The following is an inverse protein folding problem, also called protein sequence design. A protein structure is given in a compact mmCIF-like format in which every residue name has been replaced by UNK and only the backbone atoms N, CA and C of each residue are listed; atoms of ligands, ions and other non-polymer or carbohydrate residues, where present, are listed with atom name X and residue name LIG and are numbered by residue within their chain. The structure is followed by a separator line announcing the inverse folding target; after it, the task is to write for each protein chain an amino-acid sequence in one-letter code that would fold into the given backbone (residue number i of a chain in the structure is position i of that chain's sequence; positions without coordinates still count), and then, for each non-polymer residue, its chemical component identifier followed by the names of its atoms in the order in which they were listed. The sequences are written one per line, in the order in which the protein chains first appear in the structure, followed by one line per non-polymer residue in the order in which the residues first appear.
data_IF_932762702610
#
_entry.id   IF_932762702610
#
_cell.length_a   1.000
_cell.length_b   1.000
_cell.length_c   1.000
_cell.angle_alpha   90.00
_cell.angle_beta   90.00
_cell.angle_gamma   90.00
#
_symmetry.space_group_name_H-M   'P 1'
#
loop_
_entity.id
_entity.type
_entity.pdbx_description
1 polymer ?
#
# COMPACT_ATOMS: atom_id res chain seq x y z
N UNK A 1 4.99 -43.54 -25.28
CA UNK A 1 3.70 -44.00 -26.82
C UNK A 1 2.94 -43.08 -26.87
N UNK A 2 2.27 -42.37 -26.03
CA UNK A 2 1.52 -41.40 -26.08
C UNK A 2 1.88 -39.87 -26.92
N UNK A 3 3.09 -39.63 -26.28
CA UNK A 3 3.52 -38.34 -26.87
C UNK A 3 3.62 -38.19 -28.24
N UNK A 4 4.33 -39.57 -29.04
CA UNK A 4 4.92 -39.38 -30.32
C UNK A 4 3.45 -39.12 -31.44
N UNK A 5 2.02 -39.72 -30.79
CA UNK A 5 0.96 -39.64 -31.38
C UNK A 5 0.36 -38.06 -31.32
N UNK A 6 0.86 -37.42 -30.63
CA UNK A 6 0.47 -35.86 -30.16
C UNK A 6 1.24 -35.34 -30.75
N UNK A 7 2.47 -35.33 -30.97
CA UNK A 7 3.53 -34.15 -31.71
C UNK A 7 2.74 -33.37 -32.87
N UNK A 8 2.31 -34.49 -33.92
CA UNK A 8 1.46 -33.33 -35.00
C UNK A 8 0.61 -32.34 -34.76
N UNK A 9 0.06 -32.60 -33.14
CA UNK A 9 -1.20 -31.49 -32.70
C UNK A 9 -0.51 -30.71 -32.19
N UNK A 10 0.54 -31.22 -31.37
CA UNK A 10 1.43 -30.23 -30.48
C UNK A 10 1.98 -29.24 -31.36
N UNK A 11 2.84 -29.13 -32.62
CA UNK A 11 3.17 -28.72 -33.87
C UNK A 11 2.26 -27.63 -34.44
N UNK A 12 1.31 -28.35 -34.81
CA UNK A 12 0.14 -27.06 -34.86
C UNK A 12 -0.06 -26.15 -34.52
N UNK A 13 -0.19 -26.78 -33.19
CA UNK A 13 -0.72 -26.06 -31.99
C UNK A 13 0.14 -24.69 -31.56
N UNK A 14 1.17 -25.25 -31.39
CA UNK A 14 2.40 -24.03 -31.54
C UNK A 14 2.89 -22.89 -32.55
N UNK A 15 2.42 -23.49 -34.04
CA UNK A 15 2.05 -22.58 -34.90
C UNK A 15 1.37 -21.92 -34.94
N UNK A 16 0.18 -21.88 -34.38
CA UNK A 16 -1.22 -21.23 -34.53
C UNK A 16 -0.99 -20.12 -33.18
N UNK A 17 -0.30 -20.80 -32.08
CA UNK A 17 0.01 -19.99 -30.93
C UNK A 17 1.03 -18.48 -31.42
N UNK A 18 2.21 -19.16 -32.45
CA UNK A 18 2.91 -18.53 -32.61
C UNK A 18 2.48 -17.54 -33.51
N UNK A 19 1.38 -17.57 -34.61
CA UNK A 19 0.74 -16.36 -35.34
C UNK A 19 0.03 -15.46 -34.64
N UNK A 20 -0.76 -16.08 -33.09
CA UNK A 20 -1.12 -14.64 -32.56
C UNK A 20 -0.36 -14.23 -31.75
N UNK A 21 0.79 -14.82 -31.47
CA UNK A 21 1.84 -14.04 -30.82
C UNK A 21 2.44 -12.76 -31.74
N UNK A 22 2.44 -13.31 -32.64
CA UNK A 22 2.75 -12.13 -34.07
C UNK A 22 1.78 -11.05 -34.45
N UNK A 23 0.39 -11.65 -34.59
CA UNK A 23 -0.62 -10.59 -35.00
C UNK A 23 -1.50 -10.31 -34.29
N UNK A 24 -0.71 -9.42 -33.77
CA UNK A 24 -1.63 -8.35 -32.53
C UNK A 24 -2.40 -7.81 -33.64
N UNK A 25 -3.85 -8.40 -33.06
CA UNK A 25 -4.95 -7.59 -33.78
C UNK A 25 -5.27 -6.39 -32.30
N UNK A 26 -5.51 -5.07 -32.30
CA UNK A 26 -6.30 -4.32 -32.22
C UNK A 26 -6.95 -4.02 -33.32
N UNK A 27 -7.90 -4.27 -33.49
CA UNK A 27 -9.36 -4.45 -34.78
C UNK A 27 -8.88 -2.53 -34.42
N UNK A 28 -8.21 -1.84 -35.10
CA UNK A 28 -8.41 -0.17 -35.02
C UNK A 28 -7.48 0.79 -35.49
N UNK A 29 -6.10 0.09 -35.51
CA UNK A 29 -4.97 1.08 -35.25
C UNK A 29 -3.75 0.29 -36.35
N UNK A 30 -3.52 1.13 -37.42
CA UNK A 30 -3.12 0.59 -38.53
C UNK A 30 -1.65 1.05 -38.14
N UNK A 31 -1.34 1.49 -37.20
CA UNK A 31 0.11 1.79 -36.73
C UNK A 31 1.59 0.97 -36.19
N UNK A 32 1.09 0.33 -35.31
CA UNK A 32 2.10 -0.94 -34.72
C UNK A 32 1.30 -2.36 -34.80
N UNK A 33 2.68 -3.01 -35.81
CA UNK A 33 3.05 -4.19 -35.48
C UNK A 33 3.31 -5.24 -34.65
N UNK A 34 3.24 -4.63 -33.47
CA UNK A 34 3.73 -5.24 -32.26
C UNK A 34 2.42 -5.44 -31.63
N UNK A 35 2.76 -6.89 -31.00
CA UNK A 35 1.57 -6.78 -29.76
C UNK A 35 2.33 -6.43 -28.49
N UNK A 36 1.36 -5.39 -27.84
CA UNK A 36 1.65 -5.05 -26.67
C UNK A 36 2.22 -6.14 -25.36
N UNK A 37 3.44 -5.73 -25.00
CA UNK A 37 3.80 -6.75 -24.01
C UNK A 37 3.02 -7.04 -22.94
N UNK A 38 1.83 -6.74 -22.21
CA UNK A 38 1.26 -6.55 -21.84
C UNK A 38 -0.24 -7.96 -22.14
N UNK A 39 0.17 -7.77 -23.54
CA UNK A 39 -0.94 -8.67 -24.50
C UNK A 39 -0.10 -10.25 -24.40
N UNK A 40 0.99 -9.74 -24.77
CA UNK A 40 2.41 -11.23 -25.01
C UNK A 40 2.09 -12.31 -23.58
N UNK A 41 2.23 -11.16 -22.33
CA UNK A 41 2.03 -12.18 -21.10
C UNK A 41 1.11 -12.78 -21.16
N UNK A 42 -0.26 -11.97 -21.71
CA UNK A 42 -1.64 -12.64 -21.02
C UNK A 42 -1.90 -13.53 -22.11
N UNK A 43 -1.23 -14.04 -23.00
CA UNK A 43 -1.24 -15.10 -24.03
C UNK A 43 -0.51 -15.99 -23.49
N UNK A 44 0.91 -16.40 -23.18
CA UNK A 44 1.47 -17.17 -22.22
C UNK A 44 0.92 -17.69 -21.17
N UNK A 45 0.17 -16.53 -20.38
CA UNK A 45 -0.72 -16.82 -19.24
C UNK A 45 -1.62 -18.13 -19.24
N UNK A 46 -2.51 -17.32 -20.71
CA UNK A 46 -3.30 -18.21 -20.67
C UNK A 46 -3.51 -20.36 -21.27
N UNK A 47 -1.73 -19.84 -22.10
CA UNK A 47 -1.58 -21.18 -22.84
C UNK A 47 -0.69 -21.83 -21.76
N UNK A 48 0.12 -21.75 -20.89
CA UNK A 48 0.64 -21.93 -19.84
C UNK A 48 1.37 -23.41 -20.12
N UNK A 49 0.02 -24.27 -20.03
CA UNK A 49 0.03 -25.64 -20.26
C UNK A 49 0.26 -26.12 -21.43
N UNK A 50 0.43 -25.36 -22.68
CA UNK A 50 0.16 -26.05 -23.66
C UNK A 50 1.80 -25.37 -24.20
N UNK A 51 2.36 -24.39 -23.87
CA UNK A 51 3.74 -23.72 -23.96
C UNK A 51 4.90 -24.48 -22.55
N UNK A 52 4.43 -25.40 -21.35
CA UNK A 52 5.32 -26.28 -21.09
C UNK A 52 5.74 -27.28 -21.61
N UNK A 53 4.87 -27.87 -22.70
CA UNK A 53 4.99 -29.05 -23.63
C UNK A 53 6.46 -28.99 -24.10
N UNK A 54 7.54 -29.65 -24.41
CA UNK A 54 8.42 -29.78 -24.68
C UNK A 54 8.70 -29.47 -25.72
N UNK A 55 8.27 -29.99 -26.94
CA UNK A 55 7.96 -29.82 -28.42
C UNK A 55 7.62 -28.05 -28.31
N UNK A 56 6.37 -28.16 -27.96
CA UNK A 56 6.10 -26.28 -27.99
C UNK A 56 6.92 -25.47 -27.34
N UNK A 57 7.86 -25.69 -26.28
CA UNK A 57 8.41 -24.61 -25.51
C UNK A 57 9.82 -24.95 -26.98
N UNK A 58 10.47 -25.63 -26.72
CA UNK A 58 11.46 -25.42 -28.37
C UNK A 58 10.81 -24.79 -29.31
N UNK A 59 9.70 -25.02 -29.86
CA UNK A 59 9.16 -24.55 -31.56
C UNK A 59 9.35 -22.99 -30.77
N UNK A 60 8.37 -22.51 -29.42
CA UNK A 60 8.82 -21.00 -29.39
C UNK A 60 9.63 -20.48 -28.90
N UNK A 61 10.84 -21.11 -29.04
CA UNK A 61 12.31 -20.74 -27.86
C UNK A 61 12.46 -19.16 -28.31
N UNK A 62 12.25 -18.39 -29.40
CA UNK A 62 12.31 -16.70 -29.81
C UNK A 62 11.46 -15.98 -28.90
N UNK A 63 10.44 -16.49 -29.05
CA UNK A 63 8.94 -15.50 -28.69
C UNK A 63 9.14 -15.73 -26.91
N UNK A 64 9.80 -16.81 -26.18
CA UNK A 64 10.14 -17.21 -24.89
C UNK A 64 11.47 -16.15 -24.33
N UNK A 65 12.12 -15.61 -25.09
CA UNK A 65 13.44 -15.30 -25.35
C UNK A 65 13.17 -13.53 -25.09
N UNK A 66 12.04 -13.53 -26.32
CA UNK A 66 11.45 -12.27 -26.18
C UNK A 66 10.52 -12.11 -24.99
N UNK A 67 9.88 -12.64 -24.34
CA UNK A 67 9.04 -12.44 -22.62
C UNK A 67 9.91 -12.36 -21.55
N UNK A 68 10.85 -13.04 -21.87
CA UNK A 68 11.76 -12.71 -20.85
C UNK A 68 12.89 -11.64 -20.84
N UNK A 69 13.20 -11.09 -21.99
CA UNK A 69 13.45 -9.60 -22.18
C UNK A 69 12.90 -8.85 -21.77
N UNK A 70 11.73 -8.87 -22.37
CA UNK A 70 10.32 -7.84 -21.82
C UNK A 70 10.65 -8.01 -20.17
N UNK A 71 10.35 -8.58 -19.36
CA UNK A 71 10.04 -8.80 -17.98
C UNK A 71 11.30 -8.83 -17.32
N UNK A 72 12.63 -8.38 -17.91
CA UNK A 72 14.08 -8.38 -17.64
C UNK A 72 13.92 -6.46 -17.32
N UNK A 73 13.68 -5.64 -18.94
CA UNK A 73 13.12 -4.55 -18.98
C UNK A 73 12.30 -4.15 -17.56
N UNK A 74 10.79 -4.67 -17.21
CA UNK A 74 9.67 -4.33 -16.53
C UNK A 74 10.43 -4.27 -15.18
N UNK A 75 11.86 -5.63 -14.95
CA UNK A 75 12.30 -5.36 -13.74
C UNK A 75 12.97 -4.29 -13.79
N UNK A 76 13.71 -3.60 -14.63
CA UNK A 76 14.35 -2.38 -13.92
C UNK A 76 13.76 -1.35 -13.83
N UNK A 77 12.71 -1.64 -14.27
CA UNK A 77 11.91 -0.23 -14.48
C UNK A 77 11.02 -0.23 -13.22
N UNK A 78 11.03 -1.41 -12.37
CA UNK A 78 10.50 -1.72 -11.23
C UNK A 78 11.48 -1.27 -10.25
N UNK A 79 12.51 -1.13 -10.36
CA UNK A 79 14.01 -0.84 -9.60
C UNK A 79 14.12 0.63 -9.53
N UNK A 80 13.88 0.99 -10.77
CA UNK A 80 13.79 2.47 -10.73
C UNK A 80 12.74 3.40 -10.12
N UNK A 81 11.46 2.75 -10.03
CA UNK A 81 10.26 3.38 -9.92
C UNK A 81 10.51 2.92 -7.96
N UNK A 82 11.50 1.93 -7.76
CA UNK A 82 11.26 1.80 -6.16
C UNK A 82 12.84 3.06 -5.44
N UNK A 83 13.46 2.60 -6.78
CA UNK A 83 14.58 3.91 -6.16
C UNK A 83 14.16 5.38 -6.21
N UNK A 84 13.63 5.60 -7.23
CA UNK A 84 12.72 6.75 -6.87
C UNK A 84 11.41 7.37 -5.48
N UNK A 85 10.64 6.47 -5.40
CA UNK A 85 9.99 6.51 -4.67
C UNK A 85 10.21 6.01 -3.57
N UNK A 86 11.02 5.31 -2.81
CA UNK A 86 11.70 5.10 -1.73
C UNK A 86 12.89 6.48 -1.18
N UNK A 87 13.06 7.43 -2.22
CA UNK A 87 13.69 8.55 -1.76
C UNK A 87 15.34 7.86 -1.82
N UNK A 88 15.73 7.22 -2.05
CA UNK A 88 17.35 6.90 -2.22
C UNK A 88 18.54 8.07 -2.93
N UNK A 89 17.08 8.46 -4.21
CA UNK A 89 17.87 9.20 -5.16
C UNK A 89 17.17 10.55 -5.31
N UNK A 90 17.89 11.12 -3.66
CA UNK A 90 17.78 12.60 -3.47
C UNK A 90 19.13 12.73 -4.05
N UNK A 91 19.19 13.09 -4.70
CA UNK A 91 20.21 14.56 -5.19
C UNK A 91 19.66 15.88 -4.79
N UNK A 92 19.36 16.23 -3.45
CA UNK A 92 18.96 17.08 -3.19
C UNK A 92 19.61 18.33 -3.51
N UNK A 93 18.64 18.55 -5.05
CA UNK A 93 18.72 20.30 -5.26
C UNK A 93 18.08 21.02 -4.42
N UNK A 94 18.69 21.72 -3.82
CA UNK A 94 17.69 22.67 -2.91
C UNK A 94 16.16 23.28 -3.62
N UNK A 95 15.33 23.59 -3.84
CA UNK A 95 14.85 24.65 -4.75
C UNK A 95 13.29 23.84 -5.16
N UNK A 96 13.68 22.31 -5.44
CA UNK A 96 12.18 21.50 -6.08
C UNK A 96 11.36 21.03 -4.76
N UNK A 97 10.27 21.59 -4.43
CA UNK A 97 8.96 21.15 -3.54
C UNK A 97 7.95 21.28 -4.75
N UNK A 98 8.49 20.63 -5.74
CA UNK A 98 7.00 20.25 -6.89
C UNK A 98 6.04 19.22 -5.73
N UNK A 99 5.00 19.74 -5.32
CA UNK A 99 3.63 18.94 -4.63
C UNK A 99 3.03 17.41 -6.01
N UNK A 100 3.78 17.59 -6.79
CA UNK A 100 3.52 16.67 -8.00
C UNK A 100 4.62 15.84 -8.22
N UNK A 101 5.35 14.77 -7.35
CA UNK A 101 6.46 14.33 -7.59
C UNK A 101 5.74 13.07 -6.99
N UNK A 102 4.37 12.50 -7.08
CA UNK A 102 4.27 11.46 -6.77
C UNK A 102 4.58 10.66 -7.96
N UNK A 103 5.81 9.05 -7.62
CA UNK A 103 5.75 7.90 -8.45
C UNK A 103 4.65 7.47 -8.94
N UNK A 104 4.76 7.57 -10.30
CA UNK A 104 3.37 6.55 -11.32
C UNK A 104 2.99 5.26 -10.76
N UNK A 105 2.45 5.75 -10.33
CA UNK A 105 1.88 4.28 -9.69
C UNK A 105 1.32 3.94 -7.55
N UNK A 106 1.79 5.00 -7.78
CA UNK A 106 1.29 5.20 -5.98
C UNK A 106 -0.22 5.32 -5.90
N UNK A 107 -0.83 4.73 -5.30
CA UNK A 107 -2.38 4.47 -5.19
C UNK A 107 -2.84 4.46 -3.82
N UNK A 108 -2.47 5.70 -3.75
CA UNK A 108 -2.93 6.51 -2.34
C UNK A 108 -4.18 5.88 -2.03
N UNK A 109 -4.31 5.31 -0.96
CA UNK A 109 -5.50 5.22 -0.46
C UNK A 109 -5.96 6.78 0.75
N UNK A 110 -7.27 7.07 0.52
CA UNK A 110 -7.51 8.56 1.03
C UNK A 110 -7.42 7.96 2.60
N UNK A 111 -6.86 9.32 3.09
CA UNK A 111 -7.19 9.25 4.77
C UNK A 111 -6.03 7.95 5.80
N UNK A 112 -5.35 7.68 4.76
CA UNK A 112 -3.98 7.02 5.38
C UNK A 112 -2.47 7.76 5.17
N UNK A 113 -1.68 8.13 6.24
CA UNK A 113 -0.77 8.74 6.28
C UNK A 113 0.15 8.88 5.41
N UNK A 114 1.16 9.34 4.65
CA UNK A 114 1.88 9.11 3.66
C UNK A 114 2.76 8.31 3.32
N UNK A 115 3.24 7.94 4.76
CA UNK A 115 4.44 6.92 5.65
C UNK A 115 4.18 5.58 5.14
N UNK A 116 2.24 5.19 5.61
CA UNK A 116 1.66 4.28 5.43
C UNK A 116 1.32 3.84 3.89
N UNK A 117 1.08 4.80 3.46
CA UNK A 117 0.97 4.71 2.24
C UNK A 117 2.26 4.24 1.40
N UNK A 118 3.42 4.84 1.39
CA UNK A 118 4.46 3.63 0.81
C UNK A 118 4.89 3.08 1.64
N UNK A 119 4.52 2.59 2.37
CA UNK A 119 4.66 1.21 2.81
C UNK A 119 3.94 -0.03 1.89
N UNK A 120 2.61 0.48 1.59
CA UNK A 120 1.37 -0.15 0.95
C UNK A 120 1.83 -0.73 -0.60
N UNK A 121 2.37 0.69 -1.05
CA UNK A 121 2.78 0.96 -2.41
C UNK A 121 4.14 0.12 -2.65
N UNK A 122 5.09 -0.08 -1.51
CA UNK A 122 6.31 -1.16 -1.81
C UNK A 122 5.71 -2.62 -2.08
N UNK A 123 5.43 -2.58 -0.78
CA UNK A 123 4.45 -4.11 -0.75
C UNK A 123 3.97 -4.66 -1.87
N UNK A 124 2.90 -4.24 -2.86
CA UNK A 124 2.31 -3.83 -3.81
C UNK A 124 3.48 -4.26 -4.60
N UNK A 125 3.95 -3.20 -4.73
CA UNK A 125 5.39 -3.64 -5.96
C UNK A 125 6.01 -4.98 -5.62
N UNK A 126 6.64 -5.04 -4.23
CA UNK A 126 7.13 -6.44 -4.06
C UNK A 126 6.14 -7.66 -5.02
N UNK A 127 4.70 -7.71 -4.41
CA UNK A 127 3.54 -8.70 -4.92
C UNK A 127 4.20 -9.04 -6.26
N UNK A 128 4.26 -7.89 -7.31
CA UNK A 128 3.95 -7.69 -8.66
C UNK A 128 5.45 -8.65 -8.76
N UNK A 129 6.67 -8.06 -8.07
CA UNK A 129 7.74 -8.72 -9.09
C UNK A 129 8.18 -10.51 -8.38
N UNK A 130 7.01 -10.20 -7.61
CA UNK A 130 7.32 -11.82 -6.92
C UNK A 130 6.28 -12.78 -7.90
N UNK A 131 5.25 -12.54 -8.47
CA UNK A 131 3.96 -13.01 -9.35
C UNK A 131 5.08 -13.01 -10.55
N UNK A 132 5.52 -11.91 -11.18
CA UNK A 132 6.53 -11.89 -12.38
C UNK A 132 7.00 -13.14 -12.34
N UNK A 133 8.36 -13.33 -11.10
CA UNK A 133 8.90 -14.48 -11.03
C UNK A 133 8.50 -15.91 -10.90
N UNK A 134 7.39 -15.99 -9.81
CA UNK A 134 6.74 -17.07 -10.33
C UNK A 134 6.20 -17.55 -12.14
N UNK A 135 5.72 -16.61 -12.88
CA UNK A 135 5.64 -16.88 -14.05
C UNK A 135 7.08 -17.30 -14.65
N UNK A 136 8.21 -16.64 -14.72
CA UNK A 136 8.85 -17.40 -15.46
C UNK A 136 9.55 -18.52 -15.13
N UNK A 137 9.62 -18.42 -13.68
CA UNK A 137 10.18 -20.02 -13.22
C UNK A 137 9.46 -21.54 -13.70
N UNK A 138 8.34 -20.62 -13.98
CA UNK A 138 6.74 -22.26 -14.38
C UNK A 138 7.09 -22.15 -15.89
N UNK A 139 7.62 -20.76 -16.96
CA UNK A 139 7.08 -21.10 -17.88
C UNK A 139 8.80 -21.38 -18.81
N UNK A 140 9.79 -20.20 -18.22
CA UNK A 140 11.27 -19.68 -18.58
C UNK A 140 12.30 -20.36 -17.65
N UNK A 141 12.25 -21.63 -17.17
CA UNK A 141 13.57 -21.71 -16.14
C UNK A 141 14.35 -22.28 -16.70
N UNK A 142 14.25 -23.05 -18.34
CA UNK A 142 15.29 -23.93 -18.66
C UNK A 142 16.34 -22.41 -19.40
N UNK A 143 15.92 -21.52 -20.17
CA UNK A 143 16.44 -20.86 -20.86
C UNK A 143 17.74 -19.65 -19.34
N UNK A 144 18.79 -19.73 -20.50
CA UNK A 144 20.08 -19.40 -19.97
C UNK A 144 20.21 -18.41 -18.93
N UNK A 145 19.37 -16.94 -19.80
CA UNK A 145 19.09 -15.81 -18.82
C UNK A 145 17.97 -16.07 -17.35
N UNK A 146 17.57 -16.98 -17.37
CA UNK A 146 17.34 -17.02 -16.18
C UNK A 146 17.53 -17.14 -14.83
N UNK A 147 18.06 -17.81 -14.60
CA UNK A 147 19.09 -17.65 -13.68
C UNK A 147 19.30 -16.28 -12.81
N UNK A 148 19.90 -15.21 -13.69
CA UNK A 148 20.29 -13.85 -13.74
C UNK A 148 19.19 -13.28 -13.65
N UNK A 149 18.24 -13.20 -13.90
CA UNK A 149 16.68 -12.86 -13.88
C UNK A 149 15.90 -13.08 -12.18
N UNK A 150 15.79 -14.27 -12.11
CA UNK A 150 15.59 -14.69 -10.90
C UNK A 150 16.69 -13.94 -9.72
N UNK A 151 17.90 -14.26 -9.97
CA UNK A 151 18.79 -13.24 -9.22
C UNK A 151 18.17 -11.74 -8.70
N UNK A 152 18.34 -10.98 -9.92
CA UNK A 152 17.99 -9.69 -9.58
C UNK A 152 16.77 -9.56 -9.09
N UNK A 153 15.71 -10.55 -9.47
CA UNK A 153 13.98 -10.03 -8.81
C UNK A 153 14.54 -10.25 -7.49
N UNK A 154 14.94 -11.49 -7.18
CA UNK A 154 14.96 -11.84 -5.68
C UNK A 154 15.67 -10.57 -5.01
N UNK A 155 17.08 -9.88 -5.20
CA UNK A 155 17.43 -9.25 -5.21
C UNK A 155 16.40 -7.81 -4.71
N UNK A 156 15.91 -7.17 -5.90
CA UNK A 156 14.80 -6.52 -5.80
C UNK A 156 13.81 -6.34 -4.06
N UNK A 157 13.30 -7.63 -4.20
CA UNK A 157 12.42 -8.27 -3.50
C UNK A 157 13.11 -7.87 -1.96
N UNK A 158 14.26 -8.29 -1.71
CA UNK A 158 14.89 -7.78 -0.58
C UNK A 158 15.27 -7.03 -0.26
N UNK A 159 15.70 -5.79 -1.32
CA UNK A 159 15.85 -4.55 -0.90
C UNK A 159 14.66 -4.03 -0.64
N UNK A 160 13.53 -3.95 -1.24
CA UNK A 160 11.98 -3.85 -1.09
C UNK A 160 11.11 -4.05 0.53
N UNK A 161 11.66 -5.56 0.81
CA UNK A 161 11.34 -6.06 2.09
C UNK A 161 12.09 -5.31 3.33
N UNK A 162 13.50 -4.89 2.75
CA UNK A 162 14.55 -4.51 3.89
C UNK A 162 13.93 -3.11 4.10
N UNK A 163 13.57 -2.58 3.01
CA UNK A 163 13.43 -0.83 3.39
C UNK A 163 11.89 -0.71 4.43
N UNK A 164 11.05 -1.59 3.27
CA UNK A 164 9.51 -1.62 3.91
C UNK A 164 10.00 -2.09 6.02
N UNK A 165 10.64 -2.74 6.22
CA UNK A 165 11.22 -3.14 7.57
C UNK A 165 11.47 -1.45 8.47
N UNK A 166 12.55 -1.29 7.93
CA UNK A 166 12.89 -0.09 7.96
C UNK A 166 11.91 1.35 8.21
N UNK A 167 11.06 0.99 7.40
CA UNK A 167 10.12 2.51 7.40
C UNK A 167 9.01 2.00 8.31
N UNK A 168 8.91 0.70 8.77
CA UNK A 168 7.68 0.39 9.85
C UNK A 168 8.53 0.91 11.42
N UNK A 169 9.73 0.36 11.92
CA UNK A 169 10.90 0.78 12.83
C UNK A 169 10.55 1.96 13.17
N UNK A 170 10.54 3.17 12.11
CA UNK A 170 10.93 4.57 12.00
C UNK A 170 9.16 4.73 12.50
N UNK A 171 8.54 4.46 11.79
CA UNK A 171 7.07 4.80 12.07
C UNK A 171 6.73 3.79 13.60
N UNK A 172 7.01 3.12 14.04
CA UNK A 172 6.89 2.34 15.34
C UNK A 172 7.62 3.33 16.62
N UNK A 173 8.63 3.87 16.16
CA UNK A 173 9.66 4.41 17.18
C UNK A 173 9.04 6.06 17.33
N UNK A 174 8.82 6.74 16.16
CA UNK A 174 7.99 7.63 15.97
C UNK A 174 6.93 7.78 16.77
N UNK A 175 5.73 7.01 16.42
CA UNK A 175 4.66 6.83 17.42
C UNK A 175 4.79 6.59 18.71
N UNK A 176 5.66 5.76 19.14
CA UNK A 176 6.11 5.38 21.04
C UNK A 176 6.56 6.88 21.84
N UNK A 177 7.14 7.45 20.74
CA UNK A 177 7.95 8.91 21.30
C UNK A 177 6.81 9.86 21.03
N UNK A 178 5.77 9.97 20.25
CA UNK A 178 4.22 10.89 20.51
C UNK A 178 3.60 10.12 21.10
N UNK A 179 3.36 9.33 21.60
CA UNK A 179 2.92 8.41 23.21
C UNK A 179 3.41 8.53 24.42
N UNK A 180 5.00 9.23 24.19
CA UNK A 180 5.67 9.30 25.87
C UNK A 180 5.29 11.29 26.08
N UNK A 181 5.35 11.51 24.95
CA UNK A 181 4.93 13.52 24.92
C UNK A 181 3.99 13.54 25.43
N UNK A 182 4.36 14.27 26.85
CA UNK A 182 3.27 14.88 28.18
C UNK A 182 2.95 16.15 27.36
N UNK A 183 3.63 17.32 26.46
CA UNK A 183 3.24 18.22 25.83
C UNK A 183 3.41 18.97 24.57
N UNK A 184 2.64 17.42 23.72
CA UNK A 184 2.86 17.80 22.16
C UNK A 184 2.45 19.76 21.50
N UNK A 185 4.07 19.80 20.63
CA UNK A 185 3.59 21.02 20.63
C UNK A 185 2.27 21.44 19.07
N UNK A 186 1.96 20.48 18.93
CA UNK A 186 0.18 20.56 18.07
C UNK A 186 -0.45 19.71 19.10
N UNK A 187 -1.27 20.08 19.26
CA UNK A 187 -2.42 19.44 20.11
C UNK A 187 -3.28 18.80 18.86
N UNK A 188 -3.46 18.55 18.10
CA UNK A 188 -3.94 18.20 17.07
C UNK A 188 -3.21 16.79 16.88
N UNK A 189 -1.70 16.87 16.75
CA UNK A 189 -1.17 15.55 16.34
C UNK A 189 -0.98 14.92 17.81
N UNK A 190 -1.26 15.42 19.18
CA UNK A 190 -1.15 14.63 20.06
C UNK A 190 -1.52 13.41 19.94
N UNK A 191 -0.66 12.56 20.73
CA UNK A 191 -1.46 10.90 20.65
C UNK A 191 -1.83 10.47 22.51
N UNK A 192 -1.21 10.82 23.53
CA UNK A 192 -1.31 11.28 24.12
C UNK A 192 -2.92 12.18 24.63
N UNK A 193 -3.39 10.96 25.15
CA UNK A 193 -4.78 11.22 25.79
C UNK A 193 -5.20 11.38 27.18
N UNK A 194 -5.48 12.33 28.46
CA UNK A 194 -5.74 11.95 29.29
C UNK A 194 -7.36 12.01 29.86
N UNK A 195 -7.41 10.53 29.93
CA UNK A 195 -9.42 10.08 30.88
C UNK A 195 -9.71 10.69 31.61
N UNK A 196 -8.79 11.35 32.42
CA UNK A 196 -9.56 12.92 33.45
C UNK A 196 -9.37 13.80 32.46
N UNK A 197 -8.78 13.82 31.61
CA UNK A 197 -9.33 15.69 30.88
C UNK A 197 -10.53 16.28 30.18
N UNK A 198 -10.73 17.24 30.14
CA UNK A 198 -11.88 17.88 29.54
C UNK A 198 -12.11 17.73 28.34
N UNK A 199 -13.11 16.62 27.83
CA UNK A 199 -13.18 16.00 26.76
C UNK A 199 -13.84 16.79 25.86
N UNK A 200 -14.59 18.05 26.76
CA UNK A 200 -15.84 19.48 26.16
C UNK A 200 -15.22 20.55 26.78
N UNK A 201 -14.62 21.12 25.33
CA UNK A 201 -13.96 22.78 25.63
C UNK A 201 -14.95 23.56 25.27
N UNK A 202 -15.74 24.59 26.11
CA UNK A 202 -16.24 25.54 25.48
C UNK A 202 -15.16 26.41 24.45
N UNK A 203 -15.03 26.46 23.36
CA UNK A 203 -14.79 27.68 22.91
C UNK A 203 -15.19 29.37 22.94
N UNK A 204 -13.93 29.41 24.31
CA UNK A 204 -14.24 31.24 24.93
C UNK A 204 -14.46 32.51 23.63
N UNK A 205 -14.34 32.01 22.23
CA UNK A 205 -13.97 32.68 21.07
C UNK A 205 -15.59 32.61 20.53
N UNK A 206 -15.89 31.57 20.23
CA UNK A 206 -17.01 31.10 19.61
C UNK A 206 -18.36 30.93 20.26
N UNK A 207 -17.90 30.52 21.00
CA UNK A 207 -19.44 29.81 22.20
C UNK A 207 -19.48 28.54 21.92
N UNK A 208 -18.94 27.72 20.70
CA UNK A 208 -18.90 26.01 20.30
C UNK A 208 -18.51 25.36 21.53
N UNK A 209 -19.23 24.40 21.23
CA UNK A 209 -18.55 23.29 21.83
C UNK A 209 -17.71 22.12 21.20
N UNK A 210 -16.41 22.69 21.65
CA UNK A 210 -15.16 21.81 21.29
C UNK A 210 -15.49 20.54 21.78
N UNK A 211 -15.06 19.45 21.04
CA UNK A 211 -14.95 18.25 21.37
C UNK A 211 -13.26 17.66 21.33
N UNK A 212 -12.60 17.77 22.93
CA UNK A 212 -11.30 17.93 22.71
C UNK A 212 -10.89 16.10 22.45
N UNK A 213 -10.89 15.85 21.55
CA UNK A 213 -10.49 14.58 20.86
C UNK A 213 -9.19 14.63 19.91
N UNK A 214 -8.30 14.44 20.08
CA UNK A 214 -7.16 14.45 19.53
C UNK A 214 -7.35 13.23 18.08
N UNK A 215 -7.15 14.21 17.20
CA UNK A 215 -7.55 14.28 15.44
C UNK A 215 -6.13 12.26 15.17
N UNK A 216 -5.17 13.01 15.39
CA UNK A 216 -3.68 12.39 15.78
C UNK A 216 -4.25 10.55 16.34
N UNK A 217 -5.36 10.41 17.25
CA UNK A 217 -5.25 9.58 17.66
C UNK A 217 -6.09 8.24 16.81
N UNK A 218 -6.99 9.66 16.34
CA UNK A 218 -8.22 8.38 15.22
C UNK A 218 -7.14 8.31 13.86
N UNK A 219 -5.98 8.65 13.53
CA UNK A 219 -5.34 8.59 12.53
C UNK A 219 -4.12 7.42 12.82
N UNK A 220 -3.43 7.32 14.28
CA UNK A 220 -2.81 6.28 15.15
C UNK A 220 -3.82 4.88 14.77
N UNK A 221 -5.18 4.87 15.31
CA UNK A 221 -5.71 3.84 15.09
C UNK A 221 -6.16 2.95 13.67
N UNK A 222 -6.44 3.99 12.59
CA UNK A 222 -6.51 3.67 11.06
C UNK A 222 -5.27 2.97 10.99
N UNK A 223 -3.69 3.73 11.10
CA UNK A 223 -2.57 3.16 11.40
C UNK A 223 -2.52 1.78 11.83
N UNK A 224 -2.81 1.60 13.02
CA UNK A 224 -2.69 0.30 13.61
C UNK A 224 -3.33 -0.64 12.91
N UNK A 225 -4.67 -0.54 12.80
CA UNK A 225 -5.24 -1.41 11.94
C UNK A 225 -4.86 -1.50 10.57
N UNK A 226 -4.11 -1.08 9.67
CA UNK A 226 -3.83 -1.34 8.50
C UNK A 226 -2.85 -2.10 8.65
N UNK A 227 -1.65 -2.04 9.44
CA UNK A 227 -0.41 -2.61 10.06
C UNK A 227 -0.65 -4.33 10.65
N UNK A 228 -1.61 -3.97 11.33
CA UNK A 228 -1.87 -5.08 11.43
C UNK A 228 -2.53 -5.98 10.55
N UNK A 229 -3.36 -5.67 9.88
CA UNK A 229 -3.69 -6.38 8.61
C UNK A 229 -3.01 -6.77 7.61
N UNK A 230 -2.02 -5.94 7.90
CA UNK A 230 -0.68 -6.34 6.65
C UNK A 230 0.47 -7.32 7.28
N UNK A 231 0.03 -7.77 8.63
CA UNK A 231 0.60 -8.88 9.44
C UNK A 231 2.18 -7.96 10.20
N UNK A 232 1.93 -6.86 10.28
CA UNK A 232 3.17 -6.35 11.02
C UNK A 232 3.24 -6.45 12.74
N UNK A 233 4.08 -6.92 13.14
CA UNK A 233 4.17 -6.55 14.72
C UNK A 233 4.02 -5.12 15.58
N UNK A 234 2.71 -4.72 15.65
CA UNK A 234 2.45 -3.81 16.18
C UNK A 234 2.85 -3.92 17.74
N UNK A 235 3.79 -2.98 18.40
CA UNK A 235 3.53 -2.72 19.58
C UNK A 235 2.84 -2.45 20.34
N UNK A 236 2.26 -3.13 21.62
CA UNK A 236 1.51 -3.52 22.33
C UNK A 236 1.18 -2.18 23.14
N UNK A 237 1.80 -1.29 23.37
CA UNK A 237 1.75 0.28 23.74
C UNK A 237 0.77 0.87 22.83
N UNK A 238 1.26 0.90 21.17
CA UNK A 238 0.83 1.70 20.13
C UNK A 238 -1.16 0.91 19.98
N UNK A 239 -1.61 -0.67 20.37
CA UNK A 239 -2.06 -1.11 19.94
C UNK A 239 -3.44 -0.48 21.71
N UNK A 240 -2.70 -0.44 22.54
CA UNK A 240 -3.53 -0.33 23.77
C UNK A 240 -4.10 1.15 24.03
N UNK A 241 -2.89 2.30 23.05
CA UNK A 241 -3.53 3.90 22.85
C UNK A 241 -4.83 3.39 21.18
N UNK A 242 -4.55 2.83 20.44
CA UNK A 242 -5.42 2.70 19.34
C UNK A 242 -6.84 2.25 19.82
N UNK A 243 -7.05 1.41 21.10
CA UNK A 243 -8.19 0.71 21.75
C UNK A 243 -8.61 1.54 22.23
N UNK A 244 -8.09 2.86 23.21
CA UNK A 244 -8.70 3.41 23.95
C UNK A 244 -8.76 4.70 23.15
N UNK A 245 -8.63 5.00 22.10
CA UNK A 245 -9.01 5.58 21.38
C UNK A 245 -10.14 5.64 20.70
N UNK A 246 -10.39 4.37 20.19
CA UNK A 246 -11.72 3.48 19.51
C UNK A 246 -12.73 3.67 20.66
N UNK A 247 -12.80 3.41 21.97
CA UNK A 247 -13.69 3.50 22.88
C UNK A 247 -14.33 5.02 22.90
N UNK A 248 -12.99 5.90 23.47
CA UNK A 248 -13.66 7.47 23.08
C UNK A 248 -14.35 8.10 22.29
N UNK A 249 -13.71 7.71 20.90
CA UNK A 249 -14.32 8.18 19.76
C UNK A 249 -16.02 7.75 19.61
N UNK A 250 -16.01 6.81 19.95
CA UNK A 250 -17.42 6.32 20.28
C UNK A 250 -18.44 7.66 21.04
N UNK A 251 -17.86 7.87 22.26
CA UNK A 251 -18.34 8.95 22.95
C UNK A 251 -18.61 9.97 22.14
N UNK A 252 -17.75 10.13 21.89
CA UNK A 252 -17.01 11.70 21.07
C UNK A 252 -18.40 11.72 19.92
N UNK A 253 -18.89 10.74 19.38
CA UNK A 253 -19.82 11.02 18.35
C UNK A 253 -21.13 11.23 18.99
N UNK A 254 -21.19 10.49 20.09
CA UNK A 254 -22.34 10.47 20.88
C UNK A 254 -22.80 12.28 21.09
N UNK A 255 -21.48 12.37 21.79
CA UNK A 255 -21.59 14.34 22.01
C UNK A 255 -22.05 14.94 20.28
N UNK A 256 -21.44 14.77 19.74
CA UNK A 256 -20.98 15.38 18.44
C UNK A 256 -22.80 15.61 18.14
N UNK A 257 -23.33 14.48 18.37
CA UNK A 257 -24.60 14.06 17.92
C UNK A 257 -25.92 14.96 18.89
N UNK A 258 -25.81 14.75 20.28
CA UNK A 258 -26.50 15.74 21.01
C UNK A 258 -26.55 17.04 21.19
N UNK A 259 -25.22 17.15 20.27
CA UNK A 259 -24.80 19.02 20.19
C UNK A 259 -25.48 19.04 18.58
N UNK A 260 -26.04 18.28 17.91
CA UNK A 260 -26.33 18.79 16.82
C UNK A 260 -28.45 18.12 16.84
N UNK A 261 -28.23 17.69 17.68
CA UNK A 261 -29.94 17.16 18.05
C UNK A 261 -30.22 18.12 18.91
N UNK A 262 -29.99 18.74 19.88
CA UNK A 262 -30.60 19.74 21.03
C UNK A 262 -29.19 20.63 21.55
N UNK A 263 -29.67 22.25 21.93
CA UNK A 263 -29.07 22.87 22.20
C UNK A 263 -28.62 24.49 21.32
N UNK A 264 -29.24 25.04 20.43
CA UNK A 264 -28.55 26.32 20.56
C UNK A 264 -29.22 27.51 21.14
N UNK A 265 -29.28 27.04 22.40
CA UNK A 265 -30.56 28.31 23.39
C UNK A 265 -29.43 27.78 24.55
N UNK A 266 -28.33 28.06 25.05
CA UNK A 266 -27.45 28.06 26.13
C UNK A 266 -28.29 28.75 27.14
N UNK A 267 -29.44 29.03 27.26
CA UNK A 267 -29.98 30.06 28.27
C UNK A 267 -30.49 29.80 29.62
N UNK A 268 -31.20 28.08 29.55
CA UNK A 268 -31.81 27.38 30.17
C UNK A 268 -30.98 26.67 31.28
N UNK A 269 -29.79 26.38 31.10
CA UNK A 269 -29.08 25.57 32.43
C UNK A 269 -28.25 26.30 32.65
N UNK A 270 -28.59 27.04 34.20
CA UNK A 270 -27.98 27.71 35.24
C UNK A 270 -26.85 26.54 35.44
N UNK A 271 -25.29 26.40 35.74
CA UNK A 271 -24.51 25.68 36.12
C UNK A 271 -23.86 25.10 35.00
N UNK A 272 -22.43 25.39 34.50
CA UNK A 272 -21.63 25.00 33.83
C UNK A 272 -21.37 23.01 34.36
N UNK A 273 -22.08 21.94 33.99
CA UNK A 273 -21.69 20.97 34.38
C UNK A 273 -20.54 20.60 32.94
N UNK A 274 -19.21 20.07 33.68
CA UNK A 274 -18.10 19.48 33.24
C UNK A 274 -17.98 18.02 33.11
N UNK A 275 -18.08 17.24 31.57
CA UNK A 275 -18.16 15.91 31.89
C UNK A 275 -16.82 15.02 31.77
N UNK A 276 -16.60 14.46 32.13
CA UNK A 276 -14.96 13.49 31.70
C UNK A 276 -15.66 12.40 31.61
N UNK A 277 -14.14 11.59 30.72
CA UNK A 277 -14.53 10.27 30.08
C UNK A 277 -15.30 9.48 31.46
N UNK A 278 -15.46 9.86 32.40
CA UNK A 278 -15.26 8.30 33.47
C UNK A 278 -16.89 8.45 33.97
N UNK A 279 -17.70 9.32 34.14
CA UNK A 279 -19.07 10.00 34.11
C UNK A 279 -18.87 10.00 35.93
N UNK A 280 -17.68 10.65 36.03
CA UNK A 280 -17.45 11.90 37.69
C UNK A 280 -17.86 13.16 36.83
N UNK A 281 -18.87 13.63 37.37
CA UNK A 281 -19.49 14.74 37.75
C UNK A 281 -18.31 15.59 39.11
N UNK A 282 -17.55 16.38 38.06
CA UNK A 282 -16.20 17.35 38.83
C UNK A 282 -17.32 18.41 39.07
N UNK A 283 -18.09 18.20 40.71
CA UNK A 283 -18.63 20.20 40.74
C UNK A 283 -17.40 20.70 41.14
N UNK A 284 -16.88 22.10 40.89
CA UNK A 284 -15.88 22.78 40.90
C UNK A 284 -17.22 24.22 41.63
N UNK A 285 -16.61 24.24 43.30
CA UNK A 285 -17.04 25.57 43.55
C UNK A 285 -15.81 26.31 43.58
#
# INVERSE_FOLDING_TARGET
MIDARLRPAEERAASRLRTRLLVGRPKGDIGSNQISPIQLLREFQTYQELIRRPIVSQLLQAERETVLGYLEASLKEFREEFLKGSGVVLDRTPGSTSYNDRSVGMVTAKNIPESVNRMLWAGHMESRVHDDLQLVEALLSDLDRFRLYKKDAMSLMEDIATWRREQFETWSRDNLARLSEQKPKDQRLALAFEPSGRLLSLSTTDGRLEVGYPEGLVQLQREVRLLTGLGYPVPSKLLKAADQGEALYRYAIVLKQLRHSNYTNLADFGSIQVWTATNRVVLCG
#
